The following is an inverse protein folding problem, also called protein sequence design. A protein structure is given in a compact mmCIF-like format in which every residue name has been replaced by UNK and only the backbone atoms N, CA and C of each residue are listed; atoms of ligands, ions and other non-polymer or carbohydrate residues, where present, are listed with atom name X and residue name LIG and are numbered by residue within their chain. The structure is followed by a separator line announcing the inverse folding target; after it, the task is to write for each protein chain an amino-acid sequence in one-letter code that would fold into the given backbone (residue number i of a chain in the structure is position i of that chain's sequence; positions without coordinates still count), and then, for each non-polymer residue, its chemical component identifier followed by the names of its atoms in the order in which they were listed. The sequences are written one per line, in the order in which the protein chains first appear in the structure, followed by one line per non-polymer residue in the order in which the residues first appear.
data_IF_526690412635
#
_entry.id   IF_526690412635
#
_cell.length_a   1.000
_cell.length_b   1.000
_cell.length_c   1.000
_cell.angle_alpha   90.00
_cell.angle_beta   90.00
_cell.angle_gamma   90.00
#
_symmetry.space_group_name_H-M   'P 1'
#
loop_
_entity.id
_entity.type
_entity.pdbx_description
1 polymer ?
#
# COMPACT_ATOMS: atom_id res chain seq x y z
N UNK A 1 10.19 4.74 -40.54
CA UNK A 1 11.05 3.31 -39.63
C UNK A 1 10.68 3.82 -38.30
N UNK A 2 9.73 2.98 -37.73
CA UNK A 2 9.73 3.43 -36.40
C UNK A 2 10.79 2.62 -35.21
N UNK A 3 11.59 3.33 -34.50
CA UNK A 3 12.36 2.86 -33.35
C UNK A 3 11.62 1.91 -32.51
N UNK A 4 11.42 0.64 -32.51
CA UNK A 4 11.42 -0.23 -31.49
C UNK A 4 11.86 0.30 -30.01
N UNK A 5 11.39 0.20 -29.07
CA UNK A 5 11.97 1.10 -28.20
C UNK A 5 12.25 -0.31 -27.30
N UNK A 6 13.77 0.04 -26.55
CA UNK A 6 14.31 -1.65 -26.39
C UNK A 6 14.03 -1.84 -25.05
N UNK A 7 13.12 -2.78 -24.58
CA UNK A 7 12.35 -3.46 -23.33
C UNK A 7 13.36 -3.08 -22.53
N UNK A 8 13.58 -2.65 -21.71
CA UNK A 8 14.56 -2.46 -20.23
C UNK A 8 14.68 -3.76 -19.51
N UNK A 9 15.45 -4.46 -19.88
CA UNK A 9 15.69 -5.36 -18.87
C UNK A 9 15.28 -5.79 -17.42
N UNK A 10 13.94 -6.71 -17.14
CA UNK A 10 13.38 -6.43 -15.99
C UNK A 10 14.37 -5.93 -14.67
N UNK A 11 13.95 -5.34 -13.86
CA UNK A 11 14.47 -4.79 -13.02
C UNK A 11 14.72 -5.93 -11.71
N UNK A 12 15.87 -6.56 -11.19
CA UNK A 12 15.93 -7.82 -10.45
C UNK A 12 15.39 -7.10 -8.68
N UNK A 13 14.47 -7.93 -8.31
CA UNK A 13 14.06 -7.50 -6.86
C UNK A 13 14.56 -8.10 -6.09
N UNK A 14 15.47 -7.61 -5.10
CA UNK A 14 15.99 -8.73 -4.04
C UNK A 14 15.03 -8.44 -3.14
N UNK A 15 14.32 -9.32 -2.11
CA UNK A 15 14.06 -9.00 -0.86
C UNK A 15 14.97 -9.61 -0.21
N UNK A 16 15.78 -8.69 1.26
CA UNK A 16 16.37 -9.37 2.06
C UNK A 16 15.62 -9.35 3.64
N UNK A 17 15.40 -10.14 4.41
CA UNK A 17 14.81 -10.10 5.33
C UNK A 17 16.27 -9.64 6.55
N UNK A 18 16.51 -8.63 7.27
CA UNK A 18 17.75 -8.03 8.45
C UNK A 18 16.73 -9.36 9.33
N UNK A 19 17.76 -10.21 9.77
CA UNK A 19 17.75 -10.97 10.66
C UNK A 19 17.20 -10.00 11.95
N UNK A 20 16.11 -10.23 12.46
CA UNK A 20 15.84 -9.14 14.07
C UNK A 20 16.65 -8.75 14.81
N UNK A 21 17.46 -7.75 15.28
CA UNK A 21 18.47 -7.95 16.40
C UNK A 21 18.01 -8.46 17.25
N UNK A 22 18.26 -9.60 17.97
CA UNK A 22 17.87 -10.25 19.21
C UNK A 22 17.38 -9.78 20.26
N UNK A 23 15.89 -9.91 20.97
CA UNK A 23 15.03 -9.09 21.56
C UNK A 23 14.66 -8.04 21.17
N UNK A 24 13.77 -7.67 20.61
CA UNK A 24 12.65 -6.44 19.63
C UNK A 24 11.60 -7.04 19.47
N UNK A 25 10.87 -6.58 20.45
CA UNK A 25 9.02 -6.88 20.06
C UNK A 25 8.84 -7.32 18.76
N UNK A 26 7.70 -8.04 18.56
CA UNK A 26 6.87 -8.84 17.58
C UNK A 26 6.03 -7.02 17.09
N UNK A 27 5.74 -6.18 17.87
CA UNK A 27 4.72 -5.31 17.59
C UNK A 27 5.00 -4.24 16.47
N UNK A 28 6.26 -3.93 15.76
CA UNK A 28 6.71 -3.33 14.65
C UNK A 28 6.38 -3.99 13.37
N UNK A 29 6.15 -5.59 12.97
CA UNK A 29 6.19 -5.91 11.76
C UNK A 29 7.41 -6.17 11.29
N UNK A 30 7.81 -7.29 10.64
CA UNK A 30 9.28 -7.41 10.12
C UNK A 30 9.11 -5.92 8.54
N UNK A 31 10.21 -5.52 9.08
CA UNK A 31 11.09 -4.71 8.18
C UNK A 31 12.06 -5.36 7.30
N UNK A 32 11.87 -5.13 6.18
CA UNK A 32 12.51 -5.66 5.15
C UNK A 32 13.26 -4.95 4.15
N UNK A 33 14.11 -5.12 3.38
CA UNK A 33 14.98 -4.47 1.96
C UNK A 33 14.52 -4.90 1.35
N UNK A 34 14.13 -3.84 0.77
CA UNK A 34 13.76 -4.44 -1.18
C UNK A 34 14.38 -3.60 -1.91
N UNK A 35 15.49 -4.24 -2.72
CA UNK A 35 16.76 -3.78 -3.72
C UNK A 35 15.88 -3.58 -4.91
N UNK A 36 15.86 -2.75 -5.77
CA UNK A 36 15.75 -2.26 -7.17
C UNK A 36 16.53 -1.53 -7.87
N UNK A 37 17.58 -2.64 -8.24
CA UNK A 37 18.87 -2.29 -8.88
C UNK A 37 19.93 -1.30 -7.96
N UNK A 38 20.40 -0.26 -8.32
CA UNK A 38 21.03 0.19 -7.24
C UNK A 38 20.53 0.93 -6.00
N UNK A 39 19.19 0.83 -6.04
CA UNK A 39 18.40 1.59 -4.99
C UNK A 39 17.98 0.76 -3.92
N UNK A 40 17.78 1.26 -2.78
CA UNK A 40 17.00 0.06 -1.26
C UNK A 40 16.12 1.21 -0.84
N UNK A 41 14.84 0.67 -0.78
CA UNK A 41 13.69 0.92 -0.64
C UNK A 41 13.52 0.12 0.87
N UNK A 42 13.43 0.51 2.10
CA UNK A 42 13.40 0.42 3.47
C UNK A 42 11.73 0.15 3.12
N UNK A 43 11.58 -1.50 3.62
CA UNK A 43 9.69 -1.66 3.08
C UNK A 43 9.49 -2.59 4.75
N UNK A 44 8.42 -1.61 5.57
CA UNK A 44 7.83 -2.42 6.16
C UNK A 44 6.63 -3.01 5.88
N UNK A 45 6.62 -4.67 6.40
CA UNK A 45 5.71 -5.99 5.91
C UNK A 45 4.88 -5.71 6.93
N UNK A 46 3.55 -5.10 7.06
CA UNK A 46 2.92 -5.13 8.76
C UNK A 46 1.45 -6.23 8.48
N UNK A 47 1.61 -7.08 8.98
CA UNK A 47 0.34 -8.06 9.25
C UNK A 47 -0.56 -7.63 10.17
N UNK A 48 -0.11 -6.71 11.63
CA UNK A 48 -1.20 -6.14 12.54
C UNK A 48 -1.01 -4.91 12.66
N UNK A 49 -2.32 -4.30 13.41
CA UNK A 49 -2.19 -2.96 13.20
C UNK A 49 -1.27 -2.00 14.12
N UNK A 50 -0.70 -2.87 14.72
CA UNK A 50 0.33 -2.02 15.75
C UNK A 50 1.88 -1.29 14.94
N UNK A 51 1.95 -2.73 14.09
CA UNK A 51 3.03 -1.89 13.25
C UNK A 51 2.66 -0.95 12.12
N UNK A 52 1.30 -1.31 11.44
CA UNK A 52 0.87 0.05 10.88
C UNK A 52 0.69 1.25 11.13
N UNK A 53 0.62 1.37 12.68
CA UNK A 53 0.13 2.55 13.55
C UNK A 53 1.39 3.21 13.83
N UNK A 54 2.82 2.45 14.51
CA UNK A 54 4.04 2.91 14.37
C UNK A 54 4.22 3.03 13.28
N UNK A 55 4.54 2.68 12.04
CA UNK A 55 4.58 3.11 10.81
C UNK A 55 4.31 4.17 10.34
N UNK A 56 2.65 4.79 10.50
CA UNK A 56 1.93 5.85 10.25
C UNK A 56 2.43 6.77 11.04
N UNK A 57 2.87 6.82 12.39
CA UNK A 57 2.94 7.46 13.52
C UNK A 57 4.97 8.14 13.01
N UNK A 58 5.78 6.98 12.27
CA UNK A 58 7.39 7.58 11.70
C UNK A 58 6.81 8.64 10.51
N UNK A 59 6.04 7.72 9.77
CA UNK A 59 5.74 8.35 8.53
C UNK A 59 5.70 10.10 8.23
N UNK A 60 4.20 10.30 9.29
CA UNK A 60 3.24 11.87 9.38
C UNK A 60 4.58 12.51 10.59
N UNK A 61 5.25 11.66 10.99
CA UNK A 61 6.31 12.60 11.99
C UNK A 61 7.37 13.09 10.98
N UNK A 62 7.67 12.39 10.29
CA UNK A 62 9.41 12.74 9.13
C UNK A 62 8.41 13.66 7.75
N UNK A 63 7.36 13.62 7.43
CA UNK A 63 6.70 14.39 6.52
C UNK A 63 6.03 15.61 7.04
N UNK A 64 6.39 15.97 8.31
CA UNK A 64 6.03 17.07 8.85
C UNK A 64 4.06 17.72 8.88
N UNK A 65 3.69 16.50 8.50
CA UNK A 65 2.05 16.95 7.76
C UNK A 65 1.46 17.28 8.54
N UNK A 66 1.96 17.26 10.54
CA UNK A 66 1.25 18.69 11.60
C UNK A 66 1.76 19.35 11.62
N UNK A 67 3.06 19.94 11.15
CA UNK A 67 4.01 21.06 11.42
C UNK A 67 3.74 22.10 10.71
N UNK A 68 2.69 22.10 10.08
CA UNK A 68 2.38 23.47 9.28
C UNK A 68 3.28 23.53 7.53
N UNK A 69 3.64 22.03 7.12
CA UNK A 69 3.94 21.75 5.82
C UNK A 69 3.10 21.86 4.89
N UNK A 70 3.30 22.25 3.78
CA UNK A 70 2.50 21.98 2.57
C UNK A 70 1.72 20.71 1.91
N UNK A 71 1.06 20.48 1.13
CA UNK A 71 0.42 18.90 1.06
C UNK A 71 1.52 17.98 0.99
N UNK A 72 1.80 16.81 1.55
CA UNK A 72 2.62 15.52 1.33
C UNK A 72 2.05 14.62 0.11
N UNK A 73 2.83 14.41 -1.13
CA UNK A 73 2.69 13.36 -1.82
C UNK A 73 2.56 12.04 -1.01
N UNK A 74 1.74 10.90 -1.31
CA UNK A 74 1.97 9.89 -1.55
C UNK A 74 1.60 9.11 -2.18
N UNK A 75 2.41 7.82 -2.84
CA UNK A 75 1.90 6.55 -3.89
C UNK A 75 1.11 5.40 -3.47
N UNK A 76 0.25 5.43 -3.98
CA UNK A 76 -0.29 3.83 -3.38
C UNK A 76 -0.80 2.86 -4.66
N UNK A 77 -0.74 1.41 -3.98
CA UNK A 77 -1.45 0.62 -5.00
C UNK A 77 -1.51 -0.61 -4.23
N UNK A 78 -2.69 -1.27 -4.73
CA UNK A 78 -3.82 -1.89 -4.02
C UNK A 78 -4.01 -3.48 -4.99
N UNK A 79 -3.22 -4.36 -4.28
CA UNK A 79 -3.20 -5.81 -4.69
C UNK A 79 -4.29 -6.54 -4.32
N UNK A 80 -5.31 -7.34 -5.84
CA UNK A 80 -6.28 -8.05 -5.96
C UNK A 80 -5.90 -9.73 -4.98
N UNK A 81 -6.31 -10.31 -4.10
CA UNK A 81 -6.68 -11.80 -4.25
C UNK A 81 -7.58 -12.00 -3.78
N UNK A 82 -7.81 -13.60 -3.75
CA UNK A 82 -8.44 -14.73 -3.96
C UNK A 82 -9.75 -14.38 -2.38
N UNK A 83 -10.78 -14.11 -3.07
CA UNK A 83 -11.98 -14.29 -1.62
C UNK A 83 -11.82 -15.84 -0.89
N UNK A 84 -11.82 -15.18 0.32
CA UNK A 84 -12.28 -16.17 1.50
C UNK A 84 -13.78 -16.69 1.80
N UNK A 85 -14.10 -17.54 1.23
CA UNK A 85 -14.88 -18.46 1.06
C UNK A 85 -15.90 -17.89 1.00
N UNK A 86 -16.61 -18.67 -0.18
CA UNK A 86 -17.97 -19.45 -0.23
C UNK A 86 -18.00 -20.12 -1.53
N UNK A 87 -17.69 -21.53 -1.12
CA UNK A 87 -18.26 -22.83 -1.75
C UNK A 87 -19.20 -22.79 -3.07
N UNK A 88 -19.67 -21.82 -3.54
CA UNK A 88 -20.67 -21.68 -4.15
C UNK A 88 -20.83 -20.28 -4.98
N UNK A 89 -19.67 -19.50 -4.90
CA UNK A 89 -18.81 -18.47 -6.24
C UNK A 89 -17.62 -19.17 -6.16
N UNK A 90 -16.82 -19.89 -6.79
CA UNK A 90 -15.67 -20.34 -6.72
C UNK A 90 -15.03 -19.33 -7.28
N UNK A 91 -13.68 -19.39 -6.38
CA UNK A 91 -12.19 -18.65 -6.74
C UNK A 91 -12.40 -18.08 -8.37
N UNK A 92 -12.64 -16.97 -8.39
CA UNK A 92 -12.54 -16.44 -10.25
C UNK A 92 -11.15 -16.97 -10.49
N UNK A 93 -10.59 -17.13 -11.50
CA UNK A 93 -9.59 -18.75 -11.45
C UNK A 93 -8.03 -17.56 -11.46
N UNK A 94 -8.45 -16.33 -11.14
CA UNK A 94 -7.05 -15.56 -11.53
C UNK A 94 -7.49 -14.66 -10.14
N UNK A 95 -6.25 -14.20 -9.50
CA UNK A 95 -5.99 -13.58 -8.15
C UNK A 95 -6.33 -11.79 -8.74
N UNK A 96 -5.88 -11.63 -9.70
CA UNK A 96 -5.74 -10.50 -10.50
C UNK A 96 -7.93 -9.91 -10.44
N UNK A 97 -8.55 -10.88 -11.19
CA UNK A 97 -9.88 -10.46 -11.45
C UNK A 97 -10.71 -9.65 -10.83
N UNK A 98 -11.06 -8.73 -11.40
CA UNK A 98 -10.94 -7.10 -11.47
C UNK A 98 -12.69 -7.18 -10.15
N UNK A 99 -13.27 -8.39 -9.97
CA UNK A 99 -14.48 -8.24 -8.93
C UNK A 99 -13.56 -9.16 -7.42
N UNK A 100 -12.38 -9.44 -8.06
CA UNK A 100 -11.70 -10.02 -6.63
C UNK A 100 -11.24 -8.63 -5.41
N UNK A 101 -11.69 -9.62 -4.43
CA UNK A 101 -11.49 -7.75 -3.19
C UNK A 101 -9.53 -7.87 -3.43
N UNK A 102 -9.36 -6.40 -3.27
CA UNK A 102 -8.38 -5.85 -2.27
C UNK A 102 -7.31 -7.03 -1.27
N UNK A 103 -6.35 -7.03 -1.27
CA UNK A 103 -6.33 -8.26 -0.17
C UNK A 103 -4.78 -7.74 0.46
N UNK A 104 -4.05 -6.57 -0.24
CA UNK A 104 -3.01 -6.09 0.08
C UNK A 104 -2.70 -4.41 -0.20
N UNK A 105 -2.25 -3.45 0.05
CA UNK A 105 -1.53 -2.34 -0.16
C UNK A 105 -0.09 -1.73 0.11
N UNK A 106 0.27 -1.21 -1.13
CA UNK A 106 1.66 -0.63 -0.44
C UNK A 106 1.05 0.76 -1.20
N UNK A 107 2.08 1.33 0.14
CA UNK A 107 1.97 2.83 -0.06
C UNK A 107 3.33 3.08 0.47
N UNK A 108 4.03 4.38 -0.24
CA UNK A 108 5.15 4.78 -0.74
C UNK A 108 4.79 6.56 -0.20
N UNK A 109 5.98 6.41 1.10
CA UNK A 109 6.06 7.87 1.69
C UNK A 109 7.33 8.14 1.37
N UNK A 110 7.45 10.01 0.99
CA UNK A 110 9.33 10.17 0.77
C UNK A 110 10.16 9.35 -0.58
N UNK A 111 9.27 8.52 -1.18
CA UNK A 111 10.40 7.97 -2.27
C UNK A 111 11.35 7.08 -1.10
N UNK A 112 11.40 6.88 -0.06
CA UNK A 112 12.34 5.72 0.34
C UNK A 112 11.67 5.63 1.30
N UNK A 113 10.50 4.66 1.40
CA UNK A 113 9.36 4.02 2.79
C UNK A 113 8.40 4.02 2.26
N UNK A 114 8.26 2.78 2.48
CA UNK A 114 6.93 1.66 1.76
C UNK A 114 6.40 0.56 2.84
N UNK A 115 5.13 1.02 3.17
CA UNK A 115 4.51 -0.19 3.82
C UNK A 115 3.61 -0.96 3.03
N UNK A 116 3.72 -2.22 2.81
CA UNK A 116 3.25 -3.50 2.82
C UNK A 116 2.59 -3.79 3.54
N UNK A 117 1.41 -3.95 3.41
CA UNK A 117 -0.07 -4.36 4.81
C UNK A 117 -1.09 -5.21 3.76
N UNK A 118 -1.20 -6.48 4.43
CA UNK A 118 -1.75 -7.22 4.38
C UNK A 118 -2.94 -7.14 4.99
N UNK A 119 -4.42 -6.83 3.99
CA UNK A 119 -5.51 -6.66 4.45
C UNK A 119 -6.47 -7.93 4.79
N UNK A 120 -6.60 -8.17 6.06
CA UNK A 120 -7.25 -9.46 6.19
C UNK A 120 -8.99 -9.61 6.41
N UNK A 121 -9.67 -10.43 5.74
CA UNK A 121 -10.88 -10.97 5.76
C UNK A 121 -11.34 -10.50 7.12
N UNK A 122 -10.43 -11.00 8.63
CA UNK A 122 -10.96 -11.11 9.65
C UNK A 122 -10.96 -9.65 10.15
N UNK A 123 -10.26 -9.04 9.66
CA UNK A 123 -9.69 -7.49 10.05
C UNK A 123 -11.47 -6.49 9.65
N UNK A 124 -11.96 -7.08 8.17
CA UNK A 124 -13.20 -5.95 8.28
C UNK A 124 -14.52 -6.89 8.63
N UNK A 125 -14.71 -8.23 9.03
CA UNK A 125 -15.68 -8.58 9.88
C UNK A 125 -15.61 -8.57 11.48
N UNK A 126 -14.47 -8.40 12.37
CA UNK A 126 -14.54 -8.28 13.94
C UNK A 126 -13.86 -6.96 14.29
N UNK A 127 -12.77 -6.51 13.59
CA UNK A 127 -12.43 -4.74 14.26
C UNK A 127 -12.03 -4.28 13.13
N UNK A 128 -13.09 -2.86 12.47
CA UNK A 128 -12.82 -2.21 12.24
C UNK A 128 -12.00 -1.26 12.34
N UNK A 129 -11.54 -1.17 13.67
CA UNK A 129 -10.94 -0.21 14.37
C UNK A 129 -8.57 -0.54 13.73
N UNK A 130 -8.72 -2.10 13.65
CA UNK A 130 -7.35 -2.54 12.56
C UNK A 130 -6.92 -1.59 11.53
N UNK A 131 -7.71 -1.09 10.34
CA UNK A 131 -7.04 -0.33 9.54
C UNK A 131 -7.30 1.25 9.78
N UNK A 132 -7.60 2.13 11.11
CA UNK A 132 -7.74 3.04 11.96
C UNK A 132 -6.84 3.77 11.33
N UNK A 133 -5.47 3.67 11.96
CA UNK A 133 -3.96 4.65 10.98
C UNK A 133 -4.05 4.68 9.81
N UNK A 134 -4.25 3.90 8.93
CA UNK A 134 -4.24 4.00 7.61
C UNK A 134 -5.40 4.69 7.23
N UNK A 135 -6.89 4.50 7.61
CA UNK A 135 -8.18 5.26 7.57
C UNK A 135 -7.24 7.08 7.61
N UNK A 136 -7.13 6.92 9.03
CA UNK A 136 -6.47 8.65 9.06
C UNK A 136 -5.50 9.12 8.40
N UNK A 137 -4.79 8.52 7.83
CA UNK A 137 -3.40 8.70 7.07
C UNK A 137 -3.97 8.70 5.63
N UNK A 138 -5.07 8.29 5.24
CA UNK A 138 -5.82 8.57 3.95
C UNK A 138 -6.73 9.15 3.43
N UNK A 139 -7.36 9.52 4.86
CA UNK A 139 -8.38 10.62 5.10
C UNK A 139 -7.84 12.41 5.41
N UNK A 140 -6.38 12.31 5.39
CA UNK A 140 -6.09 13.66 5.72
C UNK A 140 -5.86 14.54 4.87
N UNK A 141 -6.14 15.45 5.22
CA UNK A 141 -6.31 16.42 3.73
C UNK A 141 -5.17 17.30 4.04
N UNK A 142 -4.17 17.02 4.08
CA UNK A 142 -2.53 17.16 3.57
C UNK A 142 -1.96 16.17 3.10
N UNK A 143 -2.62 15.30 2.80
CA UNK A 143 -2.10 13.85 2.09
C UNK A 143 -2.91 14.06 0.76
N UNK A 144 -2.04 14.03 -0.54
CA UNK A 144 -2.36 13.77 -2.11
C UNK A 144 -2.31 12.38 -2.14
N UNK A 145 -2.98 11.71 -2.54
CA UNK A 145 -2.41 9.96 -2.95
C UNK A 145 -2.54 9.81 -4.33
N UNK A 146 -1.56 9.74 -4.80
CA UNK A 146 -1.08 9.53 -6.55
C UNK A 146 -1.21 7.76 -6.66
N UNK A 147 -1.55 7.02 -7.96
CA UNK A 147 -1.64 5.77 -8.49
C UNK A 147 -2.07 5.34 -9.41
N UNK A 148 -1.67 4.27 -10.03
CA UNK A 148 -2.57 3.61 -10.93
C UNK A 148 -3.92 3.52 -10.88
N UNK A 149 -4.51 3.84 -11.83
CA UNK A 149 -6.12 3.29 -11.86
C UNK A 149 -6.62 4.14 -10.56
N UNK A 150 -6.39 5.01 -10.32
CA UNK A 150 -6.45 5.28 -8.79
C UNK A 150 -7.94 5.44 -8.84
N UNK A 151 -8.96 6.19 -9.53
CA UNK A 151 -9.96 6.39 -9.25
C UNK A 151 -11.11 5.56 -9.12
N UNK A 152 -10.71 4.25 -9.75
CA UNK A 152 -11.22 2.43 -9.93
C UNK A 152 -10.95 2.27 -7.96
N UNK A 153 -9.78 2.55 -8.10
CA UNK A 153 -9.42 1.64 -7.31
C UNK A 153 -9.52 2.72 -5.54
N UNK A 154 -9.32 3.91 -5.07
CA UNK A 154 -10.56 4.32 -4.38
C UNK A 154 -12.01 4.39 -4.16
N UNK A 155 -12.46 3.76 -5.64
CA UNK A 155 -14.08 3.71 -4.74
C UNK A 155 -14.03 2.30 -4.75
N UNK A 156 -13.75 1.44 -5.05
CA UNK A 156 -13.44 -0.30 -4.32
C UNK A 156 -12.81 0.11 -3.08
N UNK A 157 -11.65 0.59 -2.47
CA UNK A 157 -11.56 0.25 -1.32
C UNK A 157 -12.31 1.22 0.00
N UNK A 158 -12.95 2.31 -0.30
CA UNK A 158 -13.87 2.70 0.49
C UNK A 158 -15.27 1.29 0.77
N UNK A 159 -15.46 1.15 -0.74
CA UNK A 159 -16.38 0.12 -0.76
C UNK A 159 -16.49 -1.19 0.23
N UNK A 160 -14.95 -1.62 0.15
CA UNK A 160 -14.80 -2.94 0.58
C UNK A 160 -13.90 -3.02 2.00
N UNK A 161 -13.55 -1.85 2.20
CA UNK A 161 -12.60 -1.40 3.62
C UNK A 161 -13.07 -0.58 4.38
N UNK A 162 -13.61 0.41 3.94
CA UNK A 162 -13.99 1.75 4.51
C UNK A 162 -12.78 2.65 4.55
N UNK A 163 -11.82 2.69 3.40
CA UNK A 163 -10.60 3.52 3.23
C UNK A 163 -11.06 4.49 2.53
N UNK A 164 -11.45 5.93 2.85
CA UNK A 164 -11.64 7.23 2.46
C UNK A 164 -10.42 7.44 1.96
N UNK A 165 -10.16 7.93 0.78
CA UNK A 165 -9.25 8.72 0.55
C UNK A 165 -9.65 10.12 0.25
N UNK A 166 -9.03 11.07 0.74
CA UNK A 166 -9.87 12.43 0.95
C UNK A 166 -9.36 13.11 -0.29
N UNK A 167 -7.92 13.26 -0.90
CA UNK A 167 -7.65 13.28 -2.23
C UNK A 167 -6.61 12.62 -2.99
N UNK A 168 -7.14 12.58 -4.01
CA UNK A 168 -6.09 11.79 -5.09
C UNK A 168 -6.38 12.96 -6.54
N UNK A 169 -5.04 12.15 -7.03
CA UNK A 169 -4.35 13.16 -8.47
C UNK A 169 -5.01 11.72 -9.29
N UNK A 170 -5.88 12.58 -9.99
CA UNK A 170 -6.32 11.41 -11.32
C UNK A 170 -5.00 11.53 -12.24
N UNK A 171 -4.44 10.91 -12.54
CA UNK A 171 -3.63 10.91 -14.00
C UNK A 171 -4.34 10.79 -15.23
N UNK A 172 -4.91 11.38 -16.24
CA UNK A 172 -5.61 11.79 -17.66
C UNK A 172 -4.63 11.31 -18.38
N UNK A 173 -3.98 9.49 -18.45
CA UNK A 173 -3.13 9.37 -19.49
C UNK A 173 -3.78 9.67 -21.07
N UNK A 174 -3.84 10.97 -21.65
CA UNK A 174 -4.20 11.13 -23.33
C UNK A 174 -3.15 10.07 -23.98
N UNK A 175 -3.45 8.72 -24.28
CA UNK A 175 -3.02 8.16 -25.12
C UNK A 175 -2.52 8.83 -26.37
N UNK A 176 -1.16 9.46 -26.83
CA UNK A 176 -1.26 9.92 -28.57
C UNK A 176 -0.72 8.79 -29.02
#
# INVERSE_FOLDING_TARGET
MAEKEKSKAPVEITIRRDEPPSETHYEDGPVMIVHIGSHFIETTVALEESAVGTWVRSAVSELRLFRGGGPTVVSICAFRGLGWGSSWKGPLSHPNHLSNPYRAIAICVGGSRVLFYELDDWDRRKDPGRIFPLRDLLNNRKVVVVGWGIAEMVKKLDSEWGLKVYMCLISIFFSF
#
